data_IF_059920892049
#
_entry.id   IF_059920892049
#
_cell.length_a   1.000
_cell.length_b   1.000
_cell.length_c   1.000
_cell.angle_alpha   90.00
_cell.angle_beta   90.00
_cell.angle_gamma   90.00
#
_symmetry.space_group_name_H-M   'P 1'
#
loop_
_entity.id
_entity.type
_entity.pdbx_description
1 polymer ?
#
# COMPACT_ATOMS: atom_id res chain seq x y z
N UNK A 1 -2.20 2.55 -21.71
CA UNK A 1 -1.40 0.97 -22.49
C UNK A 1 0.05 1.24 -22.55
N UNK A 2 -0.14 2.15 -24.26
CA UNK A 2 1.10 1.65 -24.86
C UNK A 2 2.66 2.21 -24.17
N UNK A 3 2.34 3.31 -23.14
CA UNK A 3 3.57 3.54 -21.96
C UNK A 3 3.67 2.46 -21.14
N UNK A 4 2.69 1.20 -20.87
CA UNK A 4 3.33 0.71 -19.97
C UNK A 4 4.13 -0.71 -20.80
N UNK A 5 3.56 -0.60 -21.85
CA UNK A 5 4.49 -1.65 -22.94
C UNK A 5 5.80 -1.43 -23.39
N UNK A 6 6.12 0.38 -23.45
CA UNK A 6 7.47 0.62 -23.28
C UNK A 6 8.14 0.03 -22.04
N UNK A 7 7.71 -0.02 -21.20
CA UNK A 7 8.32 0.07 -19.25
C UNK A 7 8.56 -1.78 -19.59
N UNK A 8 7.69 -2.17 -20.15
CA UNK A 8 8.08 -3.45 -20.31
C UNK A 8 9.22 -3.97 -21.20
N UNK A 9 9.63 -3.00 -21.90
CA UNK A 9 10.82 -3.05 -22.98
C UNK A 9 12.35 -2.95 -22.56
N UNK A 10 11.96 -1.85 -21.85
CA UNK A 10 13.34 -1.10 -20.83
C UNK A 10 13.40 -2.44 -19.73
N UNK A 11 12.62 -2.86 -19.86
CA UNK A 11 13.16 -4.12 -17.77
C UNK A 11 13.71 -5.00 -18.45
N UNK A 12 12.90 -5.61 -19.75
CA UNK A 12 13.91 -6.67 -20.41
C UNK A 12 15.22 -6.20 -20.82
N UNK A 13 15.36 -5.18 -21.44
CA UNK A 13 16.89 -4.49 -21.91
C UNK A 13 18.01 -4.91 -20.82
N UNK A 14 17.25 -4.08 -19.69
CA UNK A 14 17.73 -4.37 -18.52
C UNK A 14 18.32 -5.48 -18.39
N UNK A 15 17.73 -6.86 -18.21
CA UNK A 15 17.78 -7.93 -17.74
C UNK A 15 18.68 -8.55 -18.67
N UNK A 16 18.32 -8.11 -20.00
CA UNK A 16 19.64 -8.53 -20.76
C UNK A 16 21.02 -7.90 -20.41
N UNK A 17 21.42 -6.70 -20.55
CA UNK A 17 22.47 -6.28 -19.99
C UNK A 17 23.03 -6.90 -19.17
N UNK A 18 22.03 -7.31 -17.51
CA UNK A 18 22.56 -7.58 -16.37
C UNK A 18 23.34 -8.99 -16.30
N UNK A 19 23.15 -9.98 -18.17
CA UNK A 19 23.72 -11.16 -18.44
C UNK A 19 25.28 -10.43 -19.01
N UNK A 20 25.10 -9.74 -19.58
CA UNK A 20 26.06 -8.90 -21.17
C UNK A 20 27.38 -8.63 -20.02
N UNK A 21 26.97 -7.46 -18.84
CA UNK A 21 28.07 -6.67 -17.99
C UNK A 21 27.85 -7.12 -16.56
N UNK A 22 28.97 -8.14 -16.28
CA UNK A 22 28.45 -9.02 -15.28
C UNK A 22 29.06 -7.61 -14.01
N UNK A 23 29.82 -7.22 -14.22
CA UNK A 23 30.54 -5.84 -13.29
C UNK A 23 29.35 -4.70 -13.25
N UNK A 24 27.94 -4.88 -14.08
CA UNK A 24 27.29 -3.78 -13.69
C UNK A 24 25.68 -4.61 -13.28
N UNK A 25 26.17 -5.81 -13.34
CA UNK A 25 25.05 -7.01 -13.35
C UNK A 25 23.78 -6.10 -12.34
N UNK A 26 23.81 -6.01 -10.86
CA UNK A 26 23.21 -5.48 -9.66
C UNK A 26 22.62 -4.04 -10.26
N UNK A 27 23.11 -3.43 -10.85
CA UNK A 27 22.62 -2.15 -11.08
C UNK A 27 21.48 -1.70 -12.15
N UNK A 28 21.92 -3.25 -13.19
CA UNK A 28 20.94 -3.13 -14.35
C UNK A 28 19.61 -3.78 -13.59
N UNK A 29 19.84 -4.98 -12.82
CA UNK A 29 18.98 -5.51 -11.88
C UNK A 29 17.86 -4.11 -11.35
N UNK A 30 18.51 -3.64 -10.39
CA UNK A 30 17.94 -2.37 -9.80
C UNK A 30 16.98 -1.76 -10.71
N UNK A 31 17.83 -0.97 -12.11
CA UNK A 31 16.89 -0.54 -12.74
C UNK A 31 15.51 -1.45 -13.65
N UNK A 32 15.69 -2.61 -13.81
CA UNK A 32 14.66 -3.65 -14.07
C UNK A 32 13.58 -3.42 -13.40
N UNK A 33 13.78 -3.98 -11.88
CA UNK A 33 12.97 -3.68 -10.76
C UNK A 33 12.05 -2.61 -10.68
N UNK A 34 12.83 -1.14 -11.18
CA UNK A 34 12.31 -0.20 -11.05
C UNK A 34 11.10 -0.21 -12.24
N UNK A 35 12.02 -0.52 -13.71
CA UNK A 35 10.55 -0.07 -14.73
C UNK A 35 9.78 -1.10 -14.62
N UNK A 36 9.66 -2.43 -14.10
CA UNK A 36 8.55 -3.54 -13.43
C UNK A 36 7.93 -2.75 -12.24
N UNK A 37 7.82 -2.21 -11.40
CA UNK A 37 6.94 -1.28 -10.33
C UNK A 37 6.80 -0.02 -11.03
N UNK A 38 7.21 0.62 -12.37
CA UNK A 38 6.17 1.80 -12.59
C UNK A 38 5.07 1.22 -14.04
N UNK A 39 5.89 0.23 -14.52
CA UNK A 39 4.52 -0.82 -15.59
C UNK A 39 3.38 -1.16 -14.90
N UNK A 40 3.49 -1.93 -13.69
CA UNK A 40 2.52 -2.28 -12.86
C UNK A 40 1.88 -1.65 -12.22
N UNK A 41 2.44 -0.29 -11.70
CA UNK A 41 1.45 0.81 -11.37
C UNK A 41 0.73 1.84 -12.14
N UNK A 42 1.48 1.90 -13.63
CA UNK A 42 0.39 2.52 -15.13
C UNK A 42 -0.57 1.61 -15.41
N UNK A 43 -0.37 0.29 -15.07
CA UNK A 43 -1.43 -0.76 -15.63
C UNK A 43 -2.92 -0.93 -14.50
N UNK A 44 -1.90 -0.73 -12.88
CA UNK A 44 -3.15 -0.91 -11.71
C UNK A 44 -4.11 0.57 -11.88
N UNK A 45 -3.30 1.83 -12.07
CA UNK A 45 -4.40 3.33 -12.72
C UNK A 45 -4.78 3.50 -13.62
N UNK A 46 -4.75 3.00 -14.75
CA UNK A 46 -5.34 2.90 -15.66
C UNK A 46 -6.52 1.96 -15.74
N UNK A 47 -6.38 1.09 -14.72
CA UNK A 47 -7.59 0.04 -14.36
C UNK A 47 -8.58 1.11 -13.56
N UNK A 48 -8.61 2.26 -12.86
CA UNK A 48 -9.65 3.20 -12.23
C UNK A 48 -10.04 4.41 -13.32
N UNK A 49 -9.84 3.94 -14.11
CA UNK A 49 -10.31 4.85 -15.72
C UNK A 49 -11.43 4.04 -16.46
N UNK A 50 -12.48 3.19 -15.82
CA UNK A 50 -13.82 2.94 -16.88
C UNK A 50 -15.17 3.25 -15.79
N UNK A 51 -15.70 4.57 -16.12
CA UNK A 51 -16.91 4.99 -16.04
C UNK A 51 -17.66 4.50 -14.72
N UNK A 52 -17.40 4.89 -13.55
CA UNK A 52 -18.88 5.10 -12.14
C UNK A 52 -18.63 6.35 -11.81
N UNK A 53 -19.57 7.34 -11.87
CA UNK A 53 -20.02 8.50 -10.65
C UNK A 53 -20.81 7.38 -10.15
N UNK A 54 -20.50 6.90 -9.18
CA UNK A 54 -20.89 6.17 -7.81
C UNK A 54 -20.31 6.07 -7.10
N UNK A 55 -19.78 7.49 -6.32
CA UNK A 55 -19.43 6.58 -4.94
C UNK A 55 -20.23 5.59 -4.52
N UNK A 56 -18.87 5.24 -4.19
CA UNK A 56 -19.98 4.13 -2.92
C UNK A 56 -20.14 5.11 -2.09
N UNK A 57 -21.14 5.43 -1.27
CA UNK A 57 -21.12 5.98 0.18
C UNK A 57 -20.97 4.62 0.96
N UNK A 58 -19.62 4.61 1.04
CA UNK A 58 -19.13 3.71 2.23
C UNK A 58 -19.61 4.48 3.21
N UNK A 59 -20.66 3.64 3.82
CA UNK A 59 -21.01 3.61 5.12
C UNK A 59 -20.70 3.07 5.83
N UNK A 60 -19.35 3.47 6.41
CA UNK A 60 -18.35 3.37 7.44
C UNK A 60 -19.90 3.18 8.67
N UNK A 61 -20.31 1.43 8.62
CA UNK A 61 -20.75 1.23 10.43
C UNK A 61 -20.00 2.51 11.00
N UNK A 62 -20.81 2.74 11.69
CA UNK A 62 -20.26 3.58 13.19
C UNK A 62 -20.32 2.24 13.61
N UNK A 63 -18.97 2.27 14.58
CA UNK A 63 -19.01 0.77 15.14
C UNK A 63 -19.87 1.34 16.37
N UNK A 64 -20.62 0.70 16.92
CA UNK A 64 -21.42 0.85 18.43
C UNK A 64 -20.60 1.27 19.20
N UNK A 65 -20.16 2.92 20.18
CA UNK A 65 -19.33 2.73 20.66
C UNK A 65 -20.11 2.53 22.22
N UNK A 66 -20.57 1.15 21.69
CA UNK A 66 -20.79 0.76 23.35
C UNK A 66 -19.54 0.23 24.22
N UNK A 67 -19.51 0.44 25.50
CA UNK A 67 -18.68 0.31 26.57
C UNK A 67 -18.52 -0.81 26.59
N UNK A 68 -17.40 -1.78 26.00
CA UNK A 68 -16.57 -2.82 25.87
C UNK A 68 -16.91 -3.29 27.50
N UNK A 69 -17.83 -3.97 28.10
CA UNK A 69 -18.14 -4.38 29.86
C UNK A 69 -16.19 -4.78 30.32
N UNK A 70 -15.79 -5.74 29.13
CA UNK A 70 -14.61 -6.22 29.55
C UNK A 70 -12.98 -5.21 29.62
N UNK A 71 -13.21 -3.78 29.42
CA UNK A 71 -12.62 -3.08 29.55
C UNK A 71 -12.66 -2.37 31.18
N UNK A 72 -13.97 -2.64 32.01
CA UNK A 72 -14.19 -2.14 32.45
C UNK A 72 -13.11 -2.23 34.01
N UNK A 73 -11.92 -1.31 34.17
CA UNK A 73 -11.07 -1.75 35.28
C UNK A 73 -11.87 -0.80 36.23
N UNK A 74 -12.13 -1.49 37.17
CA UNK A 74 -12.99 -1.40 38.62
C UNK A 74 -12.14 -0.26 38.93
N UNK A 75 -12.69 0.75 39.59
CA UNK A 75 -12.26 2.24 40.38
C UNK A 75 -11.45 1.46 41.37
N UNK A 76 -10.34 1.85 40.97
CA UNK A 76 -9.31 1.68 42.01
C UNK A 76 -9.80 2.10 43.29
N UNK A 77 -9.66 1.54 44.15
CA UNK A 77 -10.64 2.37 45.85
C UNK A 77 -9.60 3.50 46.16
N UNK A 78 -10.68 4.59 46.37
CA UNK A 78 -9.82 5.92 46.70
C UNK A 78 -10.00 5.75 48.00
N UNK A 79 -8.37 5.63 48.25
CA UNK A 79 -7.82 5.50 49.51
C UNK A 79 -7.39 6.56 50.83
N UNK A 80 -8.41 7.66 50.24
CA UNK A 80 -8.88 8.74 51.00
C UNK A 80 -10.30 8.72 51.90
N UNK A 81 -10.30 7.72 52.82
CA UNK A 81 -11.01 8.85 54.35
C UNK A 81 -10.32 9.83 54.34
N UNK A 82 -10.88 11.27 54.41
CA UNK A 82 -10.70 12.26 55.19
C UNK A 82 -11.35 11.96 56.45
N UNK A 83 -10.10 11.51 57.89
CA UNK A 83 -10.62 11.86 58.71
C UNK A 83 -10.67 13.79 59.27
N UNK A 84 -11.19 14.21 60.21
CA UNK A 84 -11.10 15.13 61.05
C UNK A 84 -9.75 14.84 61.54
#
# INVERSE_FOLDING_TARGET
>A
MKEAIRLRELEAECRQRALSEPDKKWYWLAQAAKYQVQASQKLAFHSEGSDTPDTPEIKLAQWSHERDERRVMDPLPDGRRSPW
#
